data_IF_250645722497
#
_entry.id   IF_250645722497
#
_cell.length_a   1.000
_cell.length_b   1.000
_cell.length_c   1.000
_cell.angle_alpha   90.00
_cell.angle_beta   90.00
_cell.angle_gamma   90.00
#
_symmetry.space_group_name_H-M   'P 1'
#
loop_
_entity.id
_entity.type
_entity.pdbx_description
1 polymer ?
#
# COMPACT_ATOMS: atom_id res chain seq x y z
N UNK A 1 -17.46 18.58 -3.02
CA UNK A 1 -17.60 17.36 -3.35
C UNK A 1 -15.95 16.97 -2.66
N UNK A 2 -15.57 16.24 -1.35
CA UNK A 2 -14.35 16.05 -1.00
C UNK A 2 -13.72 14.57 -1.86
N UNK A 3 -12.65 15.18 -2.53
CA UNK A 3 -12.39 13.90 -3.47
C UNK A 3 -11.78 12.91 -2.32
N UNK A 4 -12.66 12.01 -2.40
CA UNK A 4 -13.09 10.66 -1.33
C UNK A 4 -11.57 9.71 -1.45
N UNK A 5 -10.59 9.75 -2.20
CA UNK A 5 -9.61 9.36 -2.55
C UNK A 5 -8.24 9.93 -2.26
N UNK A 6 -7.15 9.19 -2.21
CA UNK A 6 -5.87 8.90 -1.78
C UNK A 6 -4.99 10.14 -2.90
N UNK A 7 -3.84 10.70 -2.55
CA UNK A 7 -3.33 11.75 -3.22
C UNK A 7 -2.62 11.19 -3.91
N UNK A 8 -1.72 10.45 -4.16
CA UNK A 8 -1.06 9.52 -5.13
C UNK A 8 -2.02 8.68 -5.82
N UNK A 9 -2.98 8.34 -5.72
CA UNK A 9 -4.08 7.19 -6.01
C UNK A 9 -3.59 5.43 -5.94
N UNK A 10 -2.98 5.41 -5.14
CA UNK A 10 -2.85 4.33 -4.31
C UNK A 10 -3.93 3.34 -4.26
N UNK A 11 -5.02 3.77 -3.55
CA UNK A 11 -6.09 3.29 -3.90
C UNK A 11 -6.97 2.99 -4.94
N UNK A 12 -6.63 3.80 -5.90
CA UNK A 12 -7.11 3.11 -7.50
C UNK A 12 -6.18 1.84 -8.11
N UNK A 13 -4.84 2.30 -7.84
CA UNK A 13 -4.30 1.14 -8.32
C UNK A 13 -5.01 -0.18 -7.41
N UNK A 14 -5.36 -0.15 -6.01
CA UNK A 14 -6.22 -1.47 -5.72
C UNK A 14 -7.38 -1.58 -6.46
N UNK A 15 -7.81 -0.66 -6.70
CA UNK A 15 -9.73 -0.81 -7.18
C UNK A 15 -9.51 -1.84 -8.46
N UNK A 16 -8.27 -0.73 -9.60
CA UNK A 16 -8.34 -1.33 -10.78
C UNK A 16 -7.89 -3.36 -10.64
N UNK A 17 -6.75 -3.15 -10.02
CA UNK A 17 -6.08 -4.83 -9.79
C UNK A 17 -6.95 -5.87 -9.16
N UNK A 18 -8.00 -5.47 -8.08
CA UNK A 18 -8.51 -6.44 -7.32
C UNK A 18 -10.40 -6.10 -7.49
N UNK A 19 -10.64 -4.77 -7.57
CA UNK A 19 -12.14 -4.30 -8.17
C UNK A 19 -12.85 -4.14 -7.01
N UNK A 20 -14.18 -4.46 -6.41
CA UNK A 20 -15.06 -2.97 -5.74
C UNK A 20 -14.87 -3.57 -4.19
N UNK A 21 -14.46 -5.04 -3.74
CA UNK A 21 -14.52 -5.51 -2.51
C UNK A 21 -13.06 -6.32 -2.12
N UNK A 22 -12.34 -6.45 -1.32
CA UNK A 22 -11.06 -7.25 -0.51
C UNK A 22 -10.73 -6.81 1.01
N UNK A 23 -9.95 -7.10 1.14
CA UNK A 23 -9.30 -6.91 2.09
C UNK A 23 -7.79 -6.02 2.16
N UNK A 24 -8.20 -4.67 3.18
CA UNK A 24 -6.42 -4.01 3.30
C UNK A 24 -6.29 -3.95 4.44
N UNK A 25 -4.66 -3.70 4.31
CA UNK A 25 -3.99 -3.46 5.69
C UNK A 25 -3.26 -1.91 5.62
N UNK A 26 -3.25 -1.02 6.30
CA UNK A 26 -2.82 0.43 5.80
C UNK A 26 -1.77 0.56 6.97
N UNK A 27 -0.60 1.05 6.56
CA UNK A 27 1.00 0.98 7.74
C UNK A 27 1.31 2.72 7.53
N UNK A 28 0.90 3.17 8.69
CA UNK A 28 0.83 4.71 9.10
C UNK A 28 0.22 5.10 8.40
N UNK A 29 -1.57 5.02 8.39
CA UNK A 29 -2.53 5.56 7.71
C UNK A 29 -2.74 6.93 8.33
N UNK A 30 -1.82 7.43 8.97
CA UNK A 30 -2.28 8.89 9.46
C UNK A 30 -3.57 9.44 9.82
N UNK A 31 -3.63 10.82 9.34
CA UNK A 31 -5.42 11.36 9.43
C UNK A 31 -6.58 10.81 8.71
N UNK A 32 -7.32 10.38 9.47
CA UNK A 32 -8.49 9.82 8.57
C UNK A 32 -8.83 9.79 7.20
N UNK A 33 -8.84 10.81 6.93
CA UNK A 33 -9.24 11.35 5.25
C UNK A 33 -8.09 12.10 4.46
N UNK A 34 -6.94 12.88 5.24
CA UNK A 34 -6.49 13.44 4.79
C UNK A 34 -4.92 12.66 4.98
N UNK A 35 -4.33 12.63 3.36
CA UNK A 35 -2.74 11.58 3.41
C UNK A 35 -3.47 10.67 3.63
N UNK A 36 -4.71 10.04 3.18
CA UNK A 36 -4.88 8.65 3.68
C UNK A 36 -4.91 8.08 1.99
N UNK A 37 -4.41 6.44 2.28
CA UNK A 37 -4.46 5.47 1.33
C UNK A 37 -5.35 4.89 0.50
N UNK A 38 -6.37 4.69 1.53
CA UNK A 38 -7.54 3.56 1.71
C UNK A 38 -9.50 3.80 1.85
N UNK A 39 -9.04 5.10 1.83
CA UNK A 39 -10.76 5.49 2.22
C UNK A 39 -11.54 5.49 1.05
N UNK A 40 -11.30 5.22 -0.44
CA UNK A 40 -11.94 4.90 -1.39
C UNK A 40 -12.19 3.71 -1.38
N UNK A 41 -11.60 2.67 -1.14
CA UNK A 41 -11.78 1.32 -1.01
C UNK A 41 -12.53 1.19 -0.03
N UNK A 42 -12.48 1.61 1.13
CA UNK A 42 -13.69 1.31 2.39
C UNK A 42 -15.13 1.69 1.79
N UNK A 43 -15.06 2.93 1.19
CA UNK A 43 -16.16 3.28 0.64
C UNK A 43 -16.83 2.76 -0.36
N UNK A 44 -16.32 1.78 -0.86
CA UNK A 44 -17.00 0.60 -2.00
C UNK A 44 -17.52 -0.66 -1.28
N UNK A 45 -16.53 -0.95 0.37
CA UNK A 45 -17.29 -1.79 1.15
C UNK A 45 -16.07 -2.68 1.30
N UNK A 46 -14.81 -2.43 1.24
CA UNK A 46 -13.93 -3.31 1.42
C UNK A 46 -13.70 -3.16 3.15
N UNK A 47 -13.06 -4.18 3.78
CA UNK A 47 -13.02 -4.41 5.35
C UNK A 47 -11.13 -3.99 5.48
N UNK A 48 -11.07 -2.82 6.10
CA UNK A 48 -9.61 -2.51 6.23
C UNK A 48 -9.26 -2.69 8.04
N UNK A 49 -8.01 -2.86 8.26
CA UNK A 49 -7.08 -2.53 9.13
C UNK A 49 -6.17 -1.21 9.12
N UNK A 50 -6.18 -0.49 10.07
CA UNK A 50 -5.57 0.59 9.77
C UNK A 50 -4.30 0.98 11.04
N UNK A 51 -3.05 1.03 11.13
CA UNK A 51 -2.17 0.75 11.63
C UNK A 51 -1.37 2.33 11.76
N UNK A 52 -1.48 2.76 12.96
CA UNK A 52 -0.76 4.24 13.25
C UNK A 52 -0.21 4.25 14.98
N UNK A 53 1.10 4.83 14.85
CA UNK A 53 2.14 4.96 15.75
C UNK A 53 1.03 6.31 16.88
N UNK A 54 1.05 7.82 16.04
CA UNK A 54 0.43 8.46 16.76
C UNK A 54 -1.15 8.31 17.33
N UNK A 55 -1.45 8.01 18.97
CA UNK A 55 -2.58 7.98 19.45
C UNK A 55 -3.95 8.42 18.90
N UNK A 56 -3.44 9.83 18.65
CA UNK A 56 -4.49 11.33 18.14
C UNK A 56 -5.19 10.59 16.96
N UNK A 57 -4.50 9.86 15.91
CA UNK A 57 -4.78 9.83 14.68
C UNK A 57 -5.66 8.20 14.68
N UNK A 58 -5.16 7.98 15.30
CA UNK A 58 -5.47 6.09 15.65
C UNK A 58 -7.03 6.73 16.38
N UNK A 59 -7.73 7.61 17.43
CA UNK A 59 -8.79 8.14 18.00
C UNK A 59 -9.43 8.67 17.29
N UNK A 60 -9.00 8.93 16.28
CA UNK A 60 -9.92 10.50 14.94
C UNK A 60 -10.51 8.94 14.17
N UNK A 61 -9.39 8.02 13.63
CA UNK A 61 -9.86 7.28 12.42
C UNK A 61 -11.24 6.28 13.62
N UNK A 62 -10.80 5.88 14.64
CA UNK A 62 -12.14 4.95 15.32
C UNK A 62 -13.34 5.70 15.31
N UNK A 63 -13.39 6.92 15.34
CA UNK A 63 -14.37 7.96 15.66
C UNK A 63 -15.17 7.83 13.72
N UNK A 64 -14.22 8.36 12.82
CA UNK A 64 -14.63 8.91 11.58
C UNK A 64 -14.46 7.74 10.78
N UNK A 65 -13.79 6.46 10.51
CA UNK A 65 -13.79 5.21 9.89
C UNK A 65 -14.65 4.08 10.06
N UNK A 66 -15.04 3.03 9.05
CA UNK A 66 -15.54 1.81 9.29
C UNK A 66 -14.28 1.26 9.63
N UNK A 67 -13.03 1.40 8.81
CA UNK A 67 -11.93 0.26 9.29
C UNK A 67 -11.77 0.00 10.24
N UNK A 68 -11.18 -1.20 10.75
CA UNK A 68 -10.62 -1.01 12.39
C UNK A 68 -9.32 -0.73 12.40
N UNK A 69 -8.69 0.40 13.82
CA UNK A 69 -7.74 1.03 13.96
C UNK A 69 -7.04 0.79 15.09
N UNK A 70 -5.79 0.79 14.57
CA UNK A 70 -4.88 0.10 16.26
C UNK A 70 -3.71 1.49 16.57
N UNK A 71 -3.38 1.53 17.55
CA UNK A 71 -2.43 2.52 17.89
C UNK A 71 -1.15 1.56 18.41
N UNK A 72 -0.54 0.62 17.18
CA UNK A 72 0.47 -0.28 17.81
C UNK A 72 1.62 0.00 16.31
N UNK A 73 2.86 -0.24 17.17
CA UNK A 73 3.97 -0.35 16.33
C UNK A 73 3.93 -1.52 15.52
N UNK A 74 4.39 -1.30 14.05
CA UNK A 74 4.30 -2.53 13.04
C UNK A 74 5.59 -3.08 12.97
N UNK A 75 6.43 -2.75 13.38
CA UNK A 75 7.89 -3.66 13.35
C UNK A 75 7.61 -4.81 15.04
N UNK A 76 6.90 -4.73 15.77
CA UNK A 76 6.36 -5.16 16.68
C UNK A 76 5.97 -7.03 16.68
N UNK A 77 6.42 -7.43 17.50
CA UNK A 77 5.65 -8.86 17.64
C UNK A 77 3.78 -8.44 17.92
N UNK A 78 3.52 -7.12 18.58
CA UNK A 78 1.90 -7.24 19.36
C UNK A 78 1.53 -6.72 18.39
N UNK A 79 2.24 -5.88 16.46
CA UNK A 79 1.48 -5.79 15.46
C UNK A 79 0.90 -6.91 15.00
N UNK A 80 1.54 -7.98 14.70
CA UNK A 80 1.45 -9.70 14.54
C UNK A 80 0.31 -10.11 15.37
N UNK A 81 0.78 -10.29 16.18
CA UNK A 81 -0.80 -10.64 17.46
C UNK A 81 -2.03 -10.15 16.94
N UNK A 82 -2.06 -8.91 16.79
CA UNK A 82 -3.38 -8.26 16.94
C UNK A 82 -3.77 -8.29 15.25
N UNK A 83 -3.17 -7.66 14.55
CA UNK A 83 -3.54 -8.49 13.24
C UNK A 83 -4.09 -10.31 12.78
N UNK A 84 -2.99 -11.04 13.43
CA UNK A 84 -4.00 -12.42 13.61
C UNK A 84 -5.06 -12.28 14.06
N UNK A 85 -5.58 -11.95 15.51
CA UNK A 85 -6.83 -12.01 16.18
C UNK A 85 -8.10 -11.35 15.41
N UNK A 86 -7.29 -10.25 15.03
CA UNK A 86 -9.03 -9.28 14.47
C UNK A 86 -8.77 -9.24 12.83
N UNK A 87 -8.20 -9.68 12.07
CA UNK A 87 -8.26 -9.88 10.76
C UNK A 87 -8.56 -11.18 10.32
N UNK A 88 -8.82 -11.80 11.08
CA UNK A 88 -8.49 -13.79 10.76
C UNK A 88 -8.30 -14.37 9.16
N UNK A 89 -7.09 -13.53 8.97
CA UNK A 89 -6.65 -13.74 7.56
C UNK A 89 -5.54 -13.43 7.21
N UNK A 90 -4.46 -14.17 6.84
CA UNK A 90 -3.02 -13.83 6.40
C UNK A 90 -3.40 -13.56 5.24
N UNK A 91 -3.88 -12.98 4.05
CA UNK A 91 -3.90 -12.81 2.40
C UNK A 91 -4.69 -11.39 2.40
N UNK A 92 -4.24 -10.46 2.40
CA UNK A 92 -4.67 -9.09 1.88
C UNK A 92 -4.72 -8.93 0.00
N UNK A 93 -5.91 -8.41 -0.25
CA UNK A 93 -5.85 -7.61 -1.81
C UNK A 93 -4.91 -6.99 -1.77
N UNK A 94 -4.96 -5.93 -0.62
CA UNK A 94 -3.93 -4.61 -0.55
C UNK A 94 -3.42 -4.12 0.10
N UNK A 95 -2.05 -3.75 -0.18
CA UNK A 95 -1.21 -3.14 1.56
C UNK A 95 -0.82 -2.18 1.39
N UNK A 96 -1.29 -0.94 1.89
CA UNK A 96 -0.20 -0.02 1.59
C UNK A 96 0.61 0.76 2.82
N UNK A 97 1.99 0.83 2.24
CA UNK A 97 3.34 1.05 3.75
C UNK A 97 3.77 2.54 3.24
N UNK A 98 3.41 3.48 4.30
CA UNK A 98 3.85 4.42 4.46
C UNK A 98 3.99 4.68 5.88
N UNK A 99 4.92 3.92 6.71
CA UNK A 99 5.73 4.14 8.24
C UNK A 99 7.03 5.47 8.26
N UNK A 100 7.34 6.14 7.28
CA UNK A 100 9.00 6.44 6.95
C UNK A 100 10.01 5.68 6.88
N UNK A 101 10.72 5.99 8.16
CA UNK A 101 12.02 5.12 8.40
C UNK A 101 11.34 3.24 8.64
N UNK A 102 10.55 3.28 8.78
CA UNK A 102 10.33 2.14 9.39
C UNK A 102 9.97 1.07 8.74
N UNK A 103 10.06 1.30 7.27
CA UNK A 103 8.93 0.53 6.31
C UNK A 103 9.71 -0.76 6.03
N UNK A 104 10.99 -0.81 6.28
CA UNK A 104 11.88 -1.96 5.90
C UNK A 104 11.42 -3.39 6.64
N UNK A 105 11.80 -2.61 8.48
CA UNK A 105 11.26 -3.69 9.52
C UNK A 105 9.67 -3.92 9.56
N UNK A 106 8.57 -3.06 9.03
CA UNK A 106 7.51 -3.37 8.98
C UNK A 106 7.71 -4.38 7.94
N UNK A 107 7.72 -4.08 6.59
CA UNK A 107 7.74 -5.18 5.53
C UNK A 107 8.17 -6.63 5.77
N UNK A 108 9.80 -6.50 6.45
CA UNK A 108 9.94 -8.12 6.74
C UNK A 108 9.20 -8.44 8.29
N UNK A 109 8.78 -7.68 9.37
CA UNK A 109 8.10 -8.76 10.23
C UNK A 109 6.90 -9.42 9.54
N UNK A 110 6.15 -8.32 8.78
CA UNK A 110 5.03 -9.30 7.78
C UNK A 110 5.27 -10.32 7.32
N UNK A 111 6.45 -10.20 6.07
CA UNK A 111 6.57 -11.20 5.32
C UNK A 111 7.28 -12.62 6.24
N UNK A 112 8.01 -12.29 7.27
CA UNK A 112 8.58 -13.36 7.86
C UNK A 112 7.04 -14.34 8.84
N UNK A 113 6.50 -13.27 9.48
CA UNK A 113 5.17 -13.90 9.90
C UNK A 113 4.19 -14.59 8.99
N UNK A 114 4.34 -14.82 7.59
CA UNK A 114 3.63 -15.26 6.87
C UNK A 114 2.07 -15.03 6.49
N UNK A 115 2.65 -13.30 6.43
CA UNK A 115 1.45 -12.47 5.47
C UNK A 115 1.29 -12.63 3.96
N UNK A 116 0.71 -12.21 3.19
CA UNK A 116 0.99 -12.12 1.92
C UNK A 116 -0.30 -11.24 0.90
N UNK A 117 -0.05 -10.84 -0.02
CA UNK A 117 -0.75 -9.54 -0.64
C UNK A 117 -0.93 -10.24 -2.11
N UNK A 118 -2.26 -9.73 -2.28
CA UNK A 118 -2.52 -9.68 -3.75
C UNK A 118 -1.19 -8.76 -4.95
N UNK A 119 -1.45 -7.14 -4.08
CA UNK A 119 -0.57 -5.65 -4.86
C UNK A 119 -0.38 -5.07 -3.38
N UNK A 120 0.73 -4.20 -3.85
CA UNK A 120 0.92 -3.62 -2.36
C UNK A 120 1.67 -2.16 -2.86
N UNK A 121 1.42 -0.45 -2.46
CA UNK A 121 2.40 0.39 -2.49
C UNK A 121 3.19 0.55 -1.25
N UNK A 122 4.66 0.65 -1.76
CA UNK A 122 5.78 0.96 -0.67
C UNK A 122 6.07 1.91 -0.73
N UNK A 123 6.37 3.16 0.49
CA UNK A 123 6.71 4.18 0.36
C UNK A 123 7.89 3.96 0.53
N UNK A 124 9.14 4.56 -0.26
CA UNK A 124 10.03 4.50 0.30
C UNK A 124 11.03 5.44 0.03
N UNK A 125 10.69 7.22 0.18
CA UNK A 125 11.14 8.24 -0.09
C UNK A 125 12.49 8.25 -0.40
N UNK A 126 12.78 7.51 -1.73
CA UNK A 126 14.28 7.77 -2.11
C UNK A 126 14.96 9.15 -2.29
N UNK A 127 13.83 10.51 -2.47
CA UNK A 127 14.33 11.84 -2.18
C UNK A 127 15.21 12.55 -0.99
N UNK A 128 14.98 11.73 0.43
CA UNK A 128 15.34 11.83 1.29
C UNK A 128 15.92 10.84 1.90
N UNK A 129 16.34 9.75 1.72
CA UNK A 129 16.98 8.58 2.13
C UNK A 129 18.05 8.29 1.30
N UNK A 130 18.45 8.44 0.24
CA UNK A 130 18.46 7.63 -1.45
C UNK A 130 18.22 5.88 -1.12
N UNK A 131 19.19 5.30 -1.14
CA UNK A 131 18.44 3.48 -1.49
C UNK A 131 18.99 3.11 -0.36
N UNK A 132 18.64 4.04 1.01
CA UNK A 132 18.58 3.21 2.46
C UNK A 132 17.17 2.06 2.51
N UNK A 133 16.23 2.58 2.26
CA UNK A 133 15.16 2.24 2.04
C UNK A 133 14.69 1.10 0.75
N UNK A 134 15.06 2.12 -0.38
CA UNK A 134 14.27 1.46 -2.18
C UNK A 134 15.17 0.22 -2.29
N UNK A 135 16.16 -0.06 -2.12
CA UNK A 135 16.91 -1.07 -2.45
C UNK A 135 17.01 -2.34 -1.58
N UNK A 136 16.72 -2.27 -0.29
CA UNK A 136 16.66 -3.20 0.84
C UNK A 136 14.93 -4.42 0.42
N UNK A 137 14.05 -2.70 0.54
CA UNK A 137 12.48 -2.99 0.09
C UNK A 137 12.70 -4.33 -1.19
N UNK A 138 12.65 -3.47 -2.25
CA UNK A 138 13.04 -4.21 -3.50
C UNK A 138 13.67 -5.63 -3.79
N UNK A 139 15.00 -6.25 -2.94
CA UNK A 139 15.44 -6.96 -2.50
C UNK A 139 14.56 -8.01 -1.59
N UNK A 140 13.80 -7.57 -1.07
CA UNK A 140 13.36 -8.41 0.18
C UNK A 140 12.03 -9.07 -0.51
N UNK A 141 11.33 -8.14 -1.24
CA UNK A 141 9.77 -8.30 -2.03
C UNK A 141 10.12 -9.07 -3.34
N UNK A 142 11.76 -9.12 -4.10
CA UNK A 142 11.91 -10.31 -5.59
C UNK A 142 11.96 -11.47 -4.66
N UNK A 143 12.73 -11.60 -3.45
CA UNK A 143 13.04 -12.89 -2.62
C UNK A 143 12.10 -13.67 -2.03
N UNK A 144 10.43 -13.19 -1.82
CA UNK A 144 9.41 -13.68 -1.90
C UNK A 144 8.52 -13.77 -3.16
N UNK A 145 8.81 -13.21 -4.18
CA UNK A 145 8.33 -13.74 -5.53
C UNK A 145 7.44 -12.63 -5.92
N UNK A 146 7.28 -11.31 -5.54
CA UNK A 146 6.63 -10.03 -5.65
C UNK A 146 7.46 -9.46 -7.31
N UNK A 147 6.71 -8.67 -7.36
CA UNK A 147 7.35 -7.83 -9.37
C UNK A 147 6.79 -6.86 -9.21
N UNK A 148 7.75 -5.87 -9.23
CA UNK A 148 6.98 -4.40 -9.56
C UNK A 148 6.62 -4.61 -10.80
N UNK A 149 5.26 -3.81 -10.92
CA UNK A 149 4.36 -3.29 -11.97
C UNK A 149 4.87 -1.71 -12.14
N UNK A 150 4.81 -0.88 -11.11
CA UNK A 150 5.70 0.25 -11.59
C UNK A 150 6.95 0.86 -10.64
N UNK A 151 7.63 1.20 -10.96
CA UNK A 151 8.85 1.61 -10.79
C UNK A 151 9.35 2.62 -10.33
N UNK A 152 9.39 3.27 -9.41
CA UNK A 152 9.84 4.35 -9.24
C UNK A 152 8.89 5.69 -9.52
N UNK A 153 7.54 5.17 -8.99
CA UNK A 153 6.67 6.34 -9.40
C UNK A 153 6.82 7.73 -8.50
N UNK A 154 6.28 8.64 -9.09
CA UNK A 154 6.70 9.68 -8.76
C UNK A 154 5.94 10.23 -8.43
N UNK A 155 5.31 11.54 -7.19
CA UNK A 155 4.36 12.53 -6.96
C UNK A 155 3.97 14.06 -7.09
N UNK A 156 5.07 14.14 -8.33
CA UNK A 156 5.18 15.82 -8.80
C UNK A 156 5.84 15.93 -9.90
N UNK A 157 5.04 16.06 -11.15
CA UNK A 157 5.64 15.74 -12.33
C UNK A 157 6.28 16.84 -12.87
N UNK A 158 6.68 17.98 -11.94
CA UNK A 158 7.49 19.06 -12.59
C UNK A 158 9.00 19.28 -11.95
N UNK A 159 8.89 18.53 -10.53
CA UNK A 159 10.47 17.91 -9.92
C UNK A 159 9.96 16.01 -9.76
N UNK A 160 10.30 15.33 -10.56
CA UNK A 160 10.13 14.01 -10.96
C UNK A 160 11.15 13.28 -9.77
N UNK A 161 10.74 12.79 -8.55
CA UNK A 161 11.68 11.85 -7.47
C UNK A 161 11.01 10.61 -7.51
N UNK A 162 11.72 9.57 -7.46
CA UNK A 162 11.39 8.42 -6.92
C UNK A 162 11.32 8.21 -5.45
N UNK A 163 9.58 7.81 -5.13
CA UNK A 163 8.45 8.21 -4.20
C UNK A 163 8.47 6.31 -3.54
N UNK A 164 7.87 5.88 -4.43
CA UNK A 164 7.24 4.54 -4.42
C UNK A 164 7.39 3.31 -5.41
N UNK A 165 7.63 2.63 -4.98
CA UNK A 165 7.19 1.46 -6.12
C UNK A 165 5.92 0.61 -5.51
N UNK A 166 5.74 0.07 -6.77
CA UNK A 166 3.95 -0.66 -6.59
C UNK A 166 4.14 -2.12 -7.15
N UNK A 167 3.45 -2.86 -6.43
CA UNK A 167 3.98 -4.29 -6.51
C UNK A 167 2.80 -5.15 -6.86
N UNK A 168 2.79 -6.54 -7.24
CA UNK A 168 1.90 -7.37 -7.60
C UNK A 168 2.79 -8.67 -7.20
N UNK A 169 1.78 -9.83 -6.90
CA UNK A 169 2.02 -10.97 -6.68
C UNK A 169 1.79 -11.63 -7.85
N UNK A 170 2.66 -11.91 -8.97
CA UNK A 170 2.15 -11.88 -9.95
C UNK A 170 1.14 -13.69 -10.39
N UNK A 171 1.39 -13.95 -9.13
CA UNK A 171 0.43 -15.47 -9.50
C UNK A 171 -0.69 -15.33 -9.02
N UNK A 172 -1.41 -13.99 -9.05
CA UNK A 172 -2.42 -13.44 -8.09
C UNK A 172 -3.43 -12.78 -9.77
N UNK A 173 -2.51 -12.41 -11.14
CA UNK A 173 -2.90 -12.03 -12.10
C UNK A 173 -2.55 -12.67 -13.22
N UNK A 174 -3.17 -12.53 -14.88
CA UNK A 174 -3.25 -13.25 -15.59
C UNK A 174 -1.64 -12.16 -15.97
N UNK A 175 -0.52 -12.80 -16.68
CA UNK A 175 0.54 -12.68 -16.93
C UNK A 175 0.73 -11.54 -18.14
N UNK A 176 -0.02 -11.32 -18.87
CA UNK A 176 -0.37 -10.13 -19.73
C UNK A 176 -0.56 -8.63 -19.15
N UNK A 177 -1.14 -9.02 -17.74
CA UNK A 177 -0.50 -7.39 -16.78
C UNK A 177 0.99 -7.19 -16.70
N UNK A 178 2.06 -8.12 -17.15
CA UNK A 178 3.10 -7.29 -17.30
C UNK A 178 3.80 -6.56 -18.19
N UNK A 179 2.98 -6.15 -19.39
CA UNK A 179 3.43 -5.90 -20.14
C UNK A 179 2.85 -4.50 -19.97
N UNK A 180 2.48 -4.05 -18.84
CA UNK A 180 1.62 -2.83 -18.38
C UNK A 180 2.97 -2.31 -17.72
N UNK A 181 4.35 -2.40 -17.22
CA UNK A 181 5.30 -2.14 -16.67
C UNK A 181 5.55 -1.05 -17.18
N UNK A 182 5.81 -0.21 -15.88
CA UNK A 182 6.36 1.35 -16.23
C UNK A 182 7.36 1.60 -14.91
N UNK A 183 8.05 2.87 -15.71
CA UNK A 183 9.46 3.06 -14.51
C UNK A 183 9.73 4.23 -14.52
N UNK A 184 9.55 5.45 -13.51
CA UNK A 184 10.30 6.74 -13.49
C UNK A 184 8.66 7.13 -13.93
N UNK A 185 7.56 7.13 -13.63
CA UNK A 185 6.27 8.00 -14.25
C UNK A 185 5.60 8.14 -12.72
N UNK A 186 5.13 9.51 -13.03
CA UNK A 186 4.69 9.89 -12.45
C UNK A 186 2.58 8.86 -12.61
N UNK A 187 2.23 9.10 -10.72
CA UNK A 187 1.71 8.28 -10.80
C UNK A 187 0.22 8.24 -11.66
N UNK A 188 -0.42 9.17 -12.10
CA UNK A 188 -1.67 9.34 -13.10
C UNK A 188 -1.22 8.66 -14.21
N UNK A 189 -0.16 8.73 -14.56
CA UNK A 189 0.80 8.06 -15.97
C UNK A 189 0.01 6.60 -15.83
N UNK A 190 0.47 5.88 -14.15
CA UNK A 190 0.43 4.36 -14.01
C UNK A 190 -0.78 4.09 -13.94
N UNK A 191 -1.62 4.73 -13.26
CA UNK A 191 -2.86 4.78 -13.10
C UNK A 191 -3.98 4.76 -14.86
N UNK A 192 -3.55 5.50 -15.79
CA UNK A 192 -4.01 5.43 -17.01
C UNK A 192 -3.36 4.22 -17.70
N UNK A 193 -2.40 3.65 -17.72
CA UNK A 193 -2.03 2.48 -18.12
C UNK A 193 -3.05 1.43 -17.85
N UNK A 194 -3.03 1.44 -16.38
CA UNK A 194 -4.08 0.08 -15.60
C UNK A 194 -5.15 0.37 -16.04
N UNK A 195 -5.93 1.40 -16.33
CA UNK A 195 -6.99 1.85 -17.06
C UNK A 195 -6.81 1.53 -18.43
N UNK A 196 -6.05 1.16 -19.27
CA UNK A 196 -5.94 0.75 -20.66
C UNK A 196 -6.42 -0.89 -20.55
N UNK A 197 -5.57 -1.54 -20.17
CA UNK A 197 -5.13 -2.61 -19.33
C UNK A 197 -6.85 -3.59 -18.61
N UNK A 198 -7.74 -2.97 -18.27
CA UNK A 198 -9.06 -3.52 -18.25
C UNK A 198 -9.73 -2.92 -19.29
N UNK A 199 -9.84 -2.12 -20.11
CA UNK A 199 -10.31 -2.29 -21.58
C UNK A 199 -10.05 -3.26 -22.37
N UNK A 200 -9.07 -3.47 -22.73
CA UNK A 200 -8.14 -4.78 -23.43
C UNK A 200 -8.90 -5.92 -23.10
#
# INVERSE_FOLDING_TARGET
>A
MINIGSKEKQDRFAYLLCGNQGVFLDLGSREPFVGNNTIFLESLGWTGFLFEIEHEFVEQSKEERKSLAYCVDVTTPEFIETLKNDAGVINFDYISVDVDDSGLDALSNLLENGFTFKCMTFEHDYHKDGDIIRKPSREILERYGYVMLFEDVNNNMNHPSSWEDWWINPKQFPDVLLDYKLSNKHYSICIMKLEEYKND
#
